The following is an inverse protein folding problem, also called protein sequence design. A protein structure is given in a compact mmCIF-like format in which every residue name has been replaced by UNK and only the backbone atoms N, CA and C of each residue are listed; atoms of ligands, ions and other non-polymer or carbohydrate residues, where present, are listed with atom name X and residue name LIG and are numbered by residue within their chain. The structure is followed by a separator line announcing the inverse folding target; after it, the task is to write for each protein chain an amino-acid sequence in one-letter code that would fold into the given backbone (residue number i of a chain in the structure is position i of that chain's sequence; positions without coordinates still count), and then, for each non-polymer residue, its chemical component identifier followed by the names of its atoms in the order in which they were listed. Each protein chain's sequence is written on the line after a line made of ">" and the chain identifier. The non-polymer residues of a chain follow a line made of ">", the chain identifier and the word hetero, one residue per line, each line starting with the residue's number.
data_IF_934666785741
#
_entry.id   IF_934666785741
#
_cell.length_a   1.000
_cell.length_b   1.000
_cell.length_c   1.000
_cell.angle_alpha   90.00
_cell.angle_beta   90.00
_cell.angle_gamma   90.00
#
_symmetry.space_group_name_H-M   'P 1'
#
loop_
_entity.id
_entity.type
_entity.pdbx_description
1 polymer ?
#
# COMPACT_ATOMS: atom_id res chain seq x y z
N UNK A 1 31.05 -16.85 -19.48
CA UNK A 1 30.45 -15.91 -19.25
C UNK A 1 31.76 -15.07 -18.64
N UNK A 2 32.43 -13.88 -19.57
CA UNK A 2 33.59 -13.16 -19.30
C UNK A 2 33.07 -12.45 -17.63
N UNK A 3 34.45 -11.99 -17.19
CA UNK A 3 34.72 -11.25 -16.05
C UNK A 3 33.91 -9.82 -16.53
N UNK A 4 33.97 -9.02 -17.42
CA UNK A 4 33.59 -7.99 -17.95
C UNK A 4 31.82 -7.74 -17.46
N UNK A 5 31.41 -8.93 -18.17
CA UNK A 5 29.62 -8.77 -18.03
C UNK A 5 29.33 -9.05 -16.92
N UNK A 6 29.88 -9.59 -15.81
CA UNK A 6 29.68 -10.28 -14.66
C UNK A 6 29.57 -9.06 -13.65
N UNK A 7 30.55 -7.37 -13.86
CA UNK A 7 30.83 -6.46 -12.85
C UNK A 7 29.65 -6.01 -13.55
N UNK A 8 29.28 -5.99 -15.06
CA UNK A 8 27.94 -5.00 -15.35
C UNK A 8 26.91 -5.34 -14.87
N UNK A 9 26.44 -6.60 -14.22
CA UNK A 9 25.19 -6.96 -14.10
C UNK A 9 25.33 -6.66 -12.21
N UNK A 10 26.12 -6.12 -11.47
CA UNK A 10 25.85 -5.58 -11.08
C UNK A 10 25.87 -3.57 -10.86
N UNK A 11 25.75 -3.01 -11.78
CA UNK A 11 25.56 -1.65 -11.68
C UNK A 11 24.03 -1.56 -12.31
N UNK A 12 23.52 -0.47 -11.14
CA UNK A 12 22.18 -0.22 -11.61
C UNK A 12 22.52 1.06 -12.34
N UNK A 13 21.72 1.85 -13.52
CA UNK A 13 21.73 3.03 -14.06
C UNK A 13 20.30 3.65 -14.23
N UNK A 14 20.32 4.49 -13.62
CA UNK A 14 19.30 5.70 -13.44
C UNK A 14 19.58 6.96 -14.47
N UNK A 15 18.22 7.03 -14.91
CA UNK A 15 18.04 8.08 -16.32
C UNK A 15 17.31 8.55 -16.06
N UNK A 16 16.78 9.66 -15.62
CA UNK A 16 16.26 10.77 -15.15
C UNK A 16 16.28 12.21 -15.77
N UNK A 17 15.33 13.13 -15.66
CA UNK A 17 14.67 14.43 -16.83
C UNK A 17 15.07 15.49 -15.47
N UNK A 18 14.59 14.91 -13.89
CA UNK A 18 14.97 15.97 -12.80
C UNK A 18 16.01 16.83 -12.70
N UNK A 19 16.18 17.72 -12.05
CA UNK A 19 17.49 18.52 -12.18
C UNK A 19 18.08 17.84 -10.82
N UNK A 20 19.23 17.87 -10.63
CA UNK A 20 19.80 17.98 -9.16
C UNK A 20 19.51 19.09 -8.08
N UNK A 21 19.09 20.15 -8.83
CA UNK A 21 18.03 21.41 -7.40
C UNK A 21 16.96 20.26 -6.96
N UNK A 22 16.01 19.68 -7.93
CA UNK A 22 15.11 19.04 -7.38
C UNK A 22 15.45 17.93 -6.68
N UNK A 23 15.81 17.10 -7.43
CA UNK A 23 16.42 15.57 -6.53
C UNK A 23 17.99 15.71 -6.71
N UNK A 24 18.94 15.50 -5.51
CA UNK A 24 19.92 15.24 -5.25
C UNK A 24 20.58 14.07 -5.83
N UNK A 25 21.52 13.31 -6.58
CA UNK A 25 21.88 12.93 -6.99
C UNK A 25 22.14 11.14 -5.89
N UNK A 26 22.10 11.59 -4.81
CA UNK A 26 22.40 10.63 -4.22
C UNK A 26 21.08 10.16 -3.33
N UNK A 27 19.74 10.90 -3.31
CA UNK A 27 18.42 10.31 -3.40
C UNK A 27 17.85 9.55 -4.23
N UNK A 28 18.48 9.68 -5.57
CA UNK A 28 17.95 9.37 -6.86
C UNK A 28 17.39 7.96 -7.20
N UNK A 29 18.60 6.95 -6.13
CA UNK A 29 18.24 5.53 -6.39
C UNK A 29 17.16 5.05 -5.02
N UNK A 30 16.66 6.15 -3.83
CA UNK A 30 16.25 5.88 -2.90
C UNK A 30 14.48 6.36 -3.61
N UNK A 31 14.54 7.52 -4.41
CA UNK A 31 13.18 7.37 -4.76
C UNK A 31 12.67 6.39 -5.79
N UNK A 32 13.67 6.00 -6.64
CA UNK A 32 13.44 4.57 -7.72
C UNK A 32 12.77 3.61 -6.96
N UNK A 33 14.01 3.34 -5.71
CA UNK A 33 13.16 2.35 -5.29
C UNK A 33 11.46 2.55 -4.62
N UNK A 34 10.57 3.19 -4.73
CA UNK A 34 9.55 3.81 -4.39
C UNK A 34 8.46 3.04 -5.91
N UNK A 35 9.39 3.21 -6.73
CA UNK A 35 8.34 2.32 -7.86
C UNK A 35 7.99 1.04 -7.63
N UNK A 36 8.57 -0.01 -6.54
CA UNK A 36 8.20 -0.96 -5.79
C UNK A 36 6.63 -1.07 -5.55
N UNK A 37 6.01 0.09 -4.66
CA UNK A 37 5.13 0.24 -4.28
C UNK A 37 3.91 -0.01 -5.26
N UNK A 38 3.94 0.12 -6.90
CA UNK A 38 2.96 -0.44 -7.91
C UNK A 38 2.71 -1.78 -8.05
N UNK A 39 4.29 -2.54 -7.82
CA UNK A 39 4.19 -3.89 -7.35
C UNK A 39 2.99 -4.84 -6.74
N UNK A 40 3.52 -3.41 -5.40
CA UNK A 40 2.54 -3.95 -4.34
C UNK A 40 1.32 -3.90 -4.28
N UNK A 41 0.80 -2.35 -5.12
CA UNK A 41 -0.72 -2.60 -5.39
C UNK A 41 -0.96 -3.69 -6.47
N UNK A 42 -0.30 -3.96 -7.59
CA UNK A 42 -0.76 -5.04 -8.40
C UNK A 42 -0.89 -6.30 -7.88
N UNK A 43 0.28 -6.66 -6.61
CA UNK A 43 0.01 -8.00 -5.96
C UNK A 43 -1.25 -7.75 -5.32
N UNK A 44 -1.73 -7.03 -4.72
CA UNK A 44 -3.12 -6.76 -3.98
C UNK A 44 -4.44 -7.21 -4.83
N UNK A 45 -4.22 -6.32 -6.14
CA UNK A 45 -5.37 -6.27 -6.55
C UNK A 45 -5.44 -7.71 -7.40
N UNK A 46 -4.55 -8.32 -7.59
CA UNK A 46 -4.00 -9.93 -8.02
C UNK A 46 -4.37 -10.90 -6.70
N UNK A 47 -4.32 -10.85 -5.25
CA UNK A 47 -4.35 -11.70 -4.57
C UNK A 47 -5.48 -11.60 -3.72
N UNK A 48 -6.26 -10.10 -3.69
CA UNK A 48 -7.35 -10.28 -2.84
C UNK A 48 -8.99 -9.94 -3.74
N UNK A 49 -8.60 -9.46 -4.79
CA UNK A 49 -9.51 -9.27 -5.84
C UNK A 49 -9.47 -10.23 -7.10
N UNK A 50 -8.57 -10.98 -6.85
CA UNK A 50 -8.54 -12.25 -8.66
C UNK A 50 -8.49 -10.95 -9.53
N UNK A 51 -8.22 -9.88 -10.28
CA UNK A 51 -8.12 -9.58 -11.32
C UNK A 51 -7.88 -10.29 -12.27
N UNK A 52 -6.88 -10.62 -12.06
CA UNK A 52 -6.13 -11.89 -13.47
C UNK A 52 -6.74 -13.15 -13.29
N UNK A 53 -7.74 -13.48 -12.69
CA UNK A 53 -8.45 -14.71 -12.92
C UNK A 53 -9.52 -14.73 -13.43
N UNK A 54 -8.96 -15.21 -15.11
CA UNK A 54 -10.16 -14.98 -16.02
C UNK A 54 -10.52 -16.25 -16.71
N UNK A 55 -12.01 -16.22 -16.16
CA UNK A 55 -13.09 -17.87 -16.66
C UNK A 55 -13.12 -17.28 -18.09
N UNK A 56 -13.37 -18.65 -18.44
CA UNK A 56 -14.24 -18.52 -19.94
C UNK A 56 -15.27 -18.67 -20.14
N UNK A 57 -16.11 -16.90 -20.19
CA UNK A 57 -17.54 -16.99 -20.05
C UNK A 57 -17.63 -15.93 -21.39
N UNK A 58 -18.90 -15.55 -21.00
CA UNK A 58 -19.75 -14.55 -22.51
C UNK A 58 -18.58 -13.31 -21.79
N UNK A 59 -18.33 -12.49 -22.99
CA UNK A 59 -17.87 -11.47 -23.06
C UNK A 59 -18.80 -9.81 -21.51
N UNK A 60 -20.04 -10.02 -22.10
CA UNK A 60 -20.97 -9.34 -21.43
C UNK A 60 -20.67 -9.73 -19.28
N UNK A 61 -20.59 -10.71 -19.34
CA UNK A 61 -20.87 -11.37 -17.85
C UNK A 61 -19.25 -11.14 -17.67
N UNK A 62 -18.04 -11.18 -18.58
CA UNK A 62 -16.54 -10.89 -18.16
C UNK A 62 -16.66 -9.12 -17.67
N UNK A 63 -17.22 -8.05 -18.18
CA UNK A 63 -17.29 -7.33 -18.07
C UNK A 63 -17.93 -6.87 -17.03
N UNK A 64 -18.85 -7.13 -17.21
CA UNK A 64 -19.68 -7.13 -15.69
C UNK A 64 -19.17 -7.57 -13.86
N UNK A 65 -18.00 -8.45 -14.31
CA UNK A 65 -17.31 -8.88 -13.29
C UNK A 65 -16.00 -8.41 -12.79
N UNK A 66 -15.69 -7.74 -13.98
CA UNK A 66 -14.45 -7.10 -13.87
C UNK A 66 -14.68 -5.60 -13.52
N UNK A 67 -15.88 -4.74 -13.73
CA UNK A 67 -16.34 -3.55 -13.22
C UNK A 67 -16.64 -4.20 -11.86
N UNK A 68 -17.35 -5.02 -11.61
CA UNK A 68 -17.56 -5.21 -10.32
C UNK A 68 -16.18 -5.10 -9.22
N UNK A 69 -15.02 -5.99 -9.57
CA UNK A 69 -13.80 -6.11 -9.03
C UNK A 69 -12.98 -4.79 -9.22
N UNK A 70 -13.14 -3.80 -10.29
CA UNK A 70 -12.56 -2.88 -10.17
C UNK A 70 -13.11 -1.47 -8.75
N UNK A 71 -14.65 -1.65 -8.73
CA UNK A 71 -14.96 -1.05 -8.09
C UNK A 71 -15.06 -1.52 -6.18
N UNK A 72 -14.85 -2.53 -6.50
CA UNK A 72 -14.40 -2.76 -4.96
C UNK A 72 -13.04 -2.84 -4.64
N UNK A 73 -11.76 -3.05 -5.62
CA UNK A 73 -10.81 -2.10 -5.60
C UNK A 73 -10.95 -0.40 -4.91
N UNK A 74 -11.43 -0.01 -6.01
CA UNK A 74 -11.63 1.20 -5.53
C UNK A 74 -12.28 1.92 -4.31
N UNK A 75 -13.23 1.21 -3.66
CA UNK A 75 -13.83 1.75 -2.45
C UNK A 75 -12.51 0.71 -1.35
N UNK A 76 -12.03 -0.05 -1.21
CA UNK A 76 -11.08 -0.69 -0.56
C UNK A 76 -9.64 0.08 -0.24
N UNK A 77 -9.50 0.79 -1.73
CA UNK A 77 -8.12 1.42 -1.48
C UNK A 77 -8.55 3.06 -1.34
N UNK A 78 -9.30 3.06 -1.50
CA UNK A 78 -10.22 4.84 -0.48
C UNK A 78 -9.99 5.01 0.42
N UNK A 79 -10.62 3.84 1.06
CA UNK A 79 -11.23 3.42 2.50
C UNK A 79 -9.63 3.51 3.36
N UNK A 80 -8.67 2.60 2.45
CA UNK A 80 -7.36 2.25 3.00
C UNK A 80 -6.42 4.08 3.15
N UNK A 81 -6.56 4.40 2.11
CA UNK A 81 -5.89 5.83 1.90
C UNK A 81 -6.50 6.69 3.28
N UNK A 82 -7.70 7.05 3.69
CA UNK A 82 -8.34 7.80 4.83
C UNK A 82 -8.12 7.08 5.94
N UNK A 83 -8.10 6.02 6.32
CA UNK A 83 -7.55 5.44 7.16
C UNK A 83 -5.88 5.41 7.56
N UNK A 84 -5.06 5.55 6.67
CA UNK A 84 -4.00 5.51 7.11
C UNK A 84 -3.64 7.11 7.30
N UNK A 85 -4.44 8.37 6.52
CA UNK A 85 -4.10 9.23 7.27
C UNK A 85 -4.90 9.50 8.15
N UNK A 86 -5.63 9.17 8.80
CA UNK A 86 -6.07 9.58 10.12
C UNK A 86 -4.90 8.31 11.41
N UNK A 87 -4.65 7.98 10.90
CA UNK A 87 -3.19 6.76 11.77
C UNK A 87 -2.25 7.64 12.09
N UNK A 88 -1.95 8.23 10.52
CA UNK A 88 -0.56 9.35 10.56
C UNK A 88 -0.60 10.40 11.26
N UNK A 89 -2.35 11.48 11.32
CA UNK A 89 -2.59 12.42 11.74
C UNK A 89 -2.63 12.16 13.23
N UNK A 90 -3.52 11.10 13.94
CA UNK A 90 -3.44 10.50 15.22
C UNK A 90 -2.47 9.94 16.15
N UNK A 91 -1.85 9.49 15.83
CA UNK A 91 -0.87 7.72 15.88
C UNK A 91 0.27 8.17 15.39
N UNK A 92 1.06 9.35 14.64
CA UNK A 92 1.96 9.05 14.01
C UNK A 92 2.24 7.35 13.13
N UNK A 93 1.61 6.55 12.89
CA UNK A 93 1.58 5.14 12.46
C UNK A 93 1.46 5.47 11.16
N UNK A 94 2.35 4.56 10.54
CA UNK A 94 2.81 4.06 9.04
C UNK A 94 1.68 2.86 9.32
N UNK A 95 0.41 2.75 8.22
CA UNK A 95 -0.29 1.68 8.09
C UNK A 95 0.16 0.81 6.41
N UNK A 96 0.63 -0.47 6.67
CA UNK A 96 0.74 -1.04 5.71
C UNK A 96 -0.49 -1.31 4.62
N UNK A 97 -0.12 -0.85 3.47
CA UNK A 97 -1.30 -1.21 2.52
C UNK A 97 -1.96 -2.48 2.43
N UNK A 98 -0.93 -3.42 1.84
CA UNK A 98 -1.15 -4.89 2.04
C UNK A 98 -1.93 -5.79 3.38
N UNK A 99 -1.78 -5.44 4.74
CA UNK A 99 -2.68 -5.60 5.86
C UNK A 99 -3.84 -5.00 5.75
N UNK A 100 -3.98 -3.33 5.49
CA UNK A 100 -5.05 -2.83 5.47
C UNK A 100 -6.07 -3.29 4.54
N UNK A 101 -5.87 -3.55 3.05
CA UNK A 101 -6.55 -3.46 2.29
C UNK A 101 -7.31 -5.09 2.96
N UNK A 102 -6.78 -6.03 2.97
CA UNK A 102 -7.06 -7.63 3.60
C UNK A 102 -8.12 -7.62 4.82
N UNK A 103 -7.86 -6.53 5.77
CA UNK A 103 -8.72 -6.27 6.68
C UNK A 103 -9.62 -5.31 6.61
N UNK A 104 -9.53 -4.50 5.42
CA UNK A 104 -11.03 -3.74 5.01
C UNK A 104 -11.55 -4.54 3.91
N UNK A 105 -11.48 -5.47 3.00
CA UNK A 105 -12.01 -6.07 2.21
C UNK A 105 -12.87 -7.16 3.19
N UNK A 106 -12.69 -7.36 4.50
CA UNK A 106 -13.44 -8.38 4.84
C UNK A 106 -14.36 -7.79 5.80
N UNK A 107 -14.09 -6.23 6.14
CA UNK A 107 -15.14 -5.88 6.25
C UNK A 107 -16.46 -5.27 5.76
N UNK A 108 -16.65 -5.38 4.28
CA UNK A 108 -17.40 -5.10 3.44
C UNK A 108 -18.90 -5.72 3.53
N UNK A 109 -18.60 -7.06 3.48
CA UNK A 109 -20.17 -7.60 4.43
C UNK A 109 -21.17 -6.96 5.79
N UNK A 110 -20.07 -6.65 6.09
CA UNK A 110 -20.61 -5.72 7.54
C UNK A 110 -21.01 -4.44 7.35
N UNK A 111 -20.43 -3.83 6.14
CA UNK A 111 -20.93 -2.21 5.33
C UNK A 111 -22.05 -2.52 4.76
N UNK A 112 -21.94 -3.67 4.09
CA UNK A 112 -23.49 -3.78 3.27
C UNK A 112 -24.71 -4.30 3.98
N UNK A 113 -24.48 -5.01 5.28
CA UNK A 113 -25.85 -5.15 5.97
C UNK A 113 -26.03 -3.91 6.82
N UNK A 114 -25.17 -3.33 7.31
CA UNK A 114 -25.11 -2.02 7.94
C UNK A 114 -26.32 -0.83 7.09
N UNK A 115 -26.17 -0.73 6.22
CA UNK A 115 -26.71 0.07 5.32
C UNK A 115 -28.51 -0.25 4.94
N UNK A 116 -28.18 -1.76 5.25
CA UNK A 116 -30.02 -2.27 5.24
C UNK A 116 -30.33 -1.82 6.39
N UNK A 117 -30.07 -2.18 7.17
CA UNK A 117 -30.41 -1.92 8.87
C UNK A 117 -31.17 -0.81 9.17
N UNK A 118 -29.76 0.38 9.81
CA UNK A 118 -29.66 1.58 10.87
C UNK A 118 -28.39 2.03 10.44
N UNK A 119 -28.61 3.31 10.37
CA UNK A 119 -27.79 4.46 10.34
C UNK A 119 -26.50 4.65 11.53
N UNK A 120 -27.09 4.04 12.58
CA UNK A 120 -25.88 4.04 13.68
C UNK A 120 -24.87 3.27 13.81
N UNK A 121 -25.11 1.94 13.38
CA UNK A 121 -24.45 0.62 12.75
C UNK A 121 -23.93 1.19 11.84
N UNK A 122 -23.95 1.95 10.90
CA UNK A 122 -23.32 2.50 9.79
C UNK A 122 -22.08 2.98 10.14
N UNK A 123 -22.63 3.89 11.30
CA UNK A 123 -20.92 4.66 11.84
C UNK A 123 -20.15 3.97 12.41
N UNK A 124 -20.95 2.90 13.18
CA UNK A 124 -19.81 2.44 14.07
C UNK A 124 -18.80 1.40 13.64
N UNK A 125 -19.45 1.03 12.52
CA UNK A 125 -17.83 -0.01 11.64
C UNK A 125 -16.84 0.60 11.06
N UNK A 126 -16.78 1.84 10.33
CA UNK A 126 -15.66 2.53 10.47
C UNK A 126 -14.34 2.84 11.74
N UNK A 127 -15.64 3.09 12.90
CA UNK A 127 -14.66 3.19 14.44
C UNK A 127 -14.17 1.85 14.56
N UNK A 128 -14.78 1.08 14.24
CA UNK A 128 -14.42 -0.91 14.89
C UNK A 128 -13.08 -0.86 13.88
N UNK A 129 -13.35 -0.64 12.72
CA UNK A 129 -12.51 -0.83 11.00
C UNK A 129 -11.03 -0.01 11.81
N UNK A 130 -11.13 1.20 12.38
CA UNK A 130 -10.12 2.36 12.62
C UNK A 130 -9.40 1.57 14.04
N UNK A 131 -9.83 1.35 14.69
CA UNK A 131 -9.21 0.33 16.26
C UNK A 131 -8.63 -1.11 15.73
N UNK A 132 -8.95 -1.99 14.53
CA UNK A 132 -8.40 -2.85 14.03
C UNK A 132 -7.49 -2.15 13.32
N UNK A 133 -7.50 -1.51 12.65
CA UNK A 133 -5.74 -1.26 11.26
C UNK A 133 -5.12 -0.42 12.54
N UNK A 134 -5.63 0.07 13.54
CA UNK A 134 -4.67 1.20 14.81
C UNK A 134 -3.86 -0.31 15.12
N UNK A 135 -4.34 -1.31 15.80
CA UNK A 135 -4.09 -2.65 16.37
C UNK A 135 -2.87 -3.64 15.67
N UNK A 136 -3.49 -4.07 14.64
CA UNK A 136 -2.86 -4.70 13.88
C UNK A 136 -2.04 -4.31 12.30
N UNK A 137 -2.67 -3.43 11.74
CA UNK A 137 -2.36 -2.56 10.83
C UNK A 137 -1.12 -2.20 10.26
N UNK A 138 0.04 -1.91 11.26
CA UNK A 138 1.35 -1.20 11.53
C UNK A 138 1.98 -1.53 10.51
N UNK A 139 2.52 -1.09 9.53
CA UNK A 139 3.96 -1.59 8.70
C UNK A 139 5.13 -2.03 9.55
N UNK A 140 5.19 -3.05 8.76
CA UNK A 140 6.48 -3.55 9.43
C UNK A 140 8.07 -3.18 9.49
N UNK A 141 8.78 -2.21 9.90
CA UNK A 141 10.04 -1.93 9.45
C UNK A 141 10.96 -3.08 10.12
N UNK A 142 12.30 -3.43 8.46
CA UNK A 142 13.01 -4.63 8.42
C UNK A 142 13.94 -3.28 8.71
N UNK A 143 15.38 -4.39 9.27
CA UNK A 143 16.58 -3.69 9.58
C UNK A 143 17.44 -3.13 8.24
N UNK A 144 17.98 -2.53 8.27
CA UNK A 144 18.77 -1.60 7.56
C UNK A 144 17.56 -1.38 6.03
N UNK A 145 16.17 -1.26 5.82
CA UNK A 145 15.47 -1.39 4.53
C UNK A 145 14.60 -0.04 5.23
N UNK A 146 14.88 1.13 4.01
CA UNK A 146 13.18 2.23 4.74
C UNK A 146 12.16 1.81 4.08
N UNK A 147 11.42 2.54 4.51
CA UNK A 147 10.18 2.33 4.21
C UNK A 147 9.92 3.52 3.60
N UNK A 148 8.48 3.73 2.82
CA UNK A 148 7.92 4.94 1.96
C UNK A 148 8.04 6.57 3.02
N UNK A 149 7.91 5.72 4.12
CA UNK A 149 8.06 7.44 5.00
C UNK A 149 9.30 7.61 5.15
N UNK A 150 10.31 6.77 5.45
CA UNK A 150 11.13 7.09 5.71
C UNK A 150 11.98 7.72 4.29
N UNK A 151 12.09 7.26 3.10
CA UNK A 151 12.66 7.80 1.89
C UNK A 151 11.76 9.47 1.63
N UNK A 152 10.22 9.62 2.09
CA UNK A 152 9.81 10.87 1.47
C UNK A 152 9.63 11.64 2.94
N UNK A 153 10.66 11.30 4.31
CA UNK A 153 10.80 12.26 5.35
C UNK A 153 9.64 12.43 6.20
N UNK A 154 8.70 11.89 5.93
CA UNK A 154 7.48 11.71 7.08
C UNK A 154 7.62 11.35 8.08
N UNK A 155 7.65 11.99 9.10
CA UNK A 155 7.61 12.07 10.43
C UNK A 155 6.34 10.93 10.94
N UNK A 156 6.68 10.10 11.87
CA UNK A 156 6.04 9.00 12.42
C UNK A 156 6.77 8.25 13.30
N UNK A 157 6.05 7.70 14.31
CA UNK A 157 6.88 6.22 14.88
C UNK A 157 7.54 5.34 14.76
N UNK A 158 8.46 5.05 14.83
CA UNK A 158 9.31 3.96 14.80
C UNK A 158 9.61 3.18 15.48
N UNK A 159 9.43 1.61 15.61
CA UNK A 159 9.69 0.52 16.20
C UNK A 159 11.23 0.31 16.55
N UNK A 160 11.60 0.90 15.45
CA UNK A 160 13.28 0.62 15.46
C UNK A 160 13.89 1.30 16.68
N UNK A 161 15.02 1.40 17.79
CA UNK A 161 15.67 1.83 18.39
C UNK A 161 16.60 3.14 17.38
N UNK A 162 16.25 4.24 17.53
CA UNK A 162 17.00 5.21 17.00
C UNK A 162 18.95 4.42 16.84
N UNK A 163 19.81 4.21 16.23
CA UNK A 163 21.02 4.40 15.77
C UNK A 163 21.76 5.26 16.52
N UNK A 164 22.35 5.57 17.86
CA UNK A 164 23.19 6.13 18.68
C UNK A 164 24.23 6.46 17.55
N UNK A 165 24.16 7.39 17.34
CA UNK A 165 25.52 7.56 16.48
C UNK A 165 27.16 7.90 17.36
N UNK A 166 27.54 7.25 17.22
CA UNK A 166 29.15 7.10 17.22
C UNK A 166 29.81 7.88 16.30
#
# INVERSE_FOLDING_TARGET
>A
MQEKSKRLMGMNVYITNTSPEEVPTNDVHAFYSLRWQIEILFKIWKSFFEIDACKTIKKERLECHLYGQLIGILLCSSTMFQMRQLLLEKKKQELSEYKAIYMIKDYFPLFYQAMAADAEELVNIPHRLYQLLSKNGRKCHRFKKMTVFDILGIVYETTIKPRQAA
#
